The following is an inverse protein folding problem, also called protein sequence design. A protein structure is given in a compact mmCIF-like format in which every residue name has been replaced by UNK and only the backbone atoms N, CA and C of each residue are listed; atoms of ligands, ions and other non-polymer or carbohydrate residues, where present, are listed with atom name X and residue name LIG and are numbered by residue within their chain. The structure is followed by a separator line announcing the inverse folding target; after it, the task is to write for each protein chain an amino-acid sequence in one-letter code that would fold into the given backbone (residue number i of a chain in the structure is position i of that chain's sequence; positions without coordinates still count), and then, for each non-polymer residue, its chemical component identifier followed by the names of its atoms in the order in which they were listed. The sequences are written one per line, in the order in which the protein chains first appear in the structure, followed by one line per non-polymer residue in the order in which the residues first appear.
data_IF_067288147140
#
_entry.id   IF_067288147140
#
_cell.length_a   1.000
_cell.length_b   1.000
_cell.length_c   1.000
_cell.angle_alpha   90.00
_cell.angle_beta   90.00
_cell.angle_gamma   90.00
#
_symmetry.space_group_name_H-M   'P 1'
#
loop_
_entity.id
_entity.type
_entity.pdbx_description
1 polymer ?
#
# COMPACT_ATOMS: atom_id res chain seq x y z
N UNK A 1 3.43 -2.40 -17.20
CA UNK A 1 3.69 -3.36 -16.18
C UNK A 1 4.77 -3.50 -15.62
N UNK A 2 5.32 -2.20 -14.63
CA UNK A 2 6.36 -2.50 -13.79
C UNK A 2 5.63 -2.19 -12.67
N UNK A 3 6.11 -3.77 -11.81
CA UNK A 3 6.08 -3.57 -10.08
C UNK A 3 7.45 -3.00 -9.62
N UNK A 4 7.80 -2.26 -8.91
CA UNK A 4 9.47 -1.89 -7.91
C UNK A 4 9.39 -2.78 -7.07
N UNK A 5 10.38 -2.88 -6.23
CA UNK A 5 10.48 -2.73 -4.75
C UNK A 5 9.91 -1.49 -4.19
N UNK A 6 9.77 -1.78 -2.91
CA UNK A 6 9.92 -0.38 -1.70
C UNK A 6 10.85 -0.36 -1.74
N UNK A 7 10.97 0.98 -1.51
CA UNK A 7 12.40 1.97 -0.99
C UNK A 7 12.46 1.96 0.41
N UNK A 8 13.50 2.14 1.01
CA UNK A 8 14.15 2.50 2.55
C UNK A 8 12.62 3.59 3.25
N UNK A 9 12.93 4.58 2.30
CA UNK A 9 11.67 5.54 2.86
C UNK A 9 10.08 4.92 2.92
N UNK A 10 10.28 4.74 1.87
CA UNK A 10 8.33 4.23 1.78
C UNK A 10 8.04 3.02 2.88
N UNK A 11 9.04 1.86 3.11
CA UNK A 11 9.24 0.66 3.78
C UNK A 11 8.68 1.71 5.29
N UNK A 12 9.76 2.96 5.94
CA UNK A 12 9.50 3.69 6.95
C UNK A 12 8.17 4.30 6.93
N UNK A 13 7.50 4.93 6.15
CA UNK A 13 6.48 5.87 6.07
C UNK A 13 5.40 4.32 6.71
N UNK A 14 5.84 3.42 5.98
CA UNK A 14 4.60 1.97 5.60
C UNK A 14 4.37 1.66 7.80
N UNK A 15 5.75 1.11 7.97
CA UNK A 15 5.86 0.51 9.67
C UNK A 15 5.73 1.92 10.67
N UNK A 16 5.34 3.50 10.42
CA UNK A 16 5.19 4.30 11.00
C UNK A 16 3.28 4.56 10.76
N UNK A 17 3.21 3.90 9.97
CA UNK A 17 1.65 4.02 9.38
C UNK A 17 0.86 2.61 9.91
N UNK A 18 1.99 1.69 11.20
CA UNK A 18 1.19 0.74 11.50
C UNK A 18 1.59 -0.63 10.34
N UNK A 19 1.97 -0.02 9.76
CA UNK A 19 2.25 -1.84 8.50
C UNK A 19 3.36 -2.20 9.02
N UNK A 20 2.70 -3.93 9.05
CA UNK A 20 3.95 -4.89 9.14
C UNK A 20 4.14 -5.38 8.27
N UNK A 21 5.47 -6.50 7.67
CA UNK A 21 5.21 -7.27 6.71
C UNK A 21 6.84 -8.29 7.35
N UNK A 22 6.19 -9.67 6.97
CA UNK A 22 6.99 -10.66 6.92
C UNK A 22 8.41 -10.59 6.33
N UNK A 23 8.13 -10.37 4.81
CA UNK A 23 9.25 -10.23 4.34
C UNK A 23 8.79 -8.96 2.97
N UNK A 24 9.61 -7.16 3.23
CA UNK A 24 9.42 -6.68 2.12
C UNK A 24 9.71 -6.80 0.90
N UNK A 25 11.17 -7.78 0.80
CA UNK A 25 11.78 -8.14 -0.51
C UNK A 25 10.64 -8.89 -1.67
N UNK A 26 9.26 -9.66 -0.65
CA UNK A 26 8.55 -9.97 -1.43
C UNK A 26 7.27 -8.99 -2.31
N UNK A 27 6.85 -7.82 -1.32
CA UNK A 27 6.41 -6.86 -1.09
C UNK A 27 7.14 -5.88 -3.08
N UNK A 28 5.82 -5.90 -3.80
CA UNK A 28 6.33 -5.44 -5.00
C UNK A 28 5.32 -4.00 -5.20
N UNK A 29 5.65 -2.87 -5.55
CA UNK A 29 4.68 -1.88 -5.55
C UNK A 29 4.64 -1.40 -7.24
N UNK A 30 4.03 -0.43 -7.46
CA UNK A 30 3.75 -0.02 -8.89
C UNK A 30 4.49 1.57 -8.70
N UNK A 31 5.14 2.01 -9.66
CA UNK A 31 5.71 3.60 -9.56
C UNK A 31 5.39 4.52 -9.05
N UNK A 32 3.89 4.98 -9.16
CA UNK A 32 3.17 5.77 -8.35
C UNK A 32 2.45 5.61 -7.23
N UNK A 33 2.88 4.52 -6.70
CA UNK A 33 2.64 3.77 -5.11
C UNK A 33 2.37 4.94 -4.07
N UNK A 34 1.63 4.89 -3.67
CA UNK A 34 1.83 5.99 -1.86
C UNK A 34 1.50 5.65 -0.62
N UNK A 35 2.43 5.52 0.06
CA UNK A 35 2.40 4.80 1.24
C UNK A 35 1.59 5.35 2.35
N UNK A 36 1.28 6.74 2.26
CA UNK A 36 0.91 7.50 3.39
C UNK A 36 -0.82 6.89 3.10
N UNK A 37 -1.15 6.57 2.11
CA UNK A 37 -2.63 5.35 1.90
C UNK A 37 -2.68 3.85 2.53
N UNK A 38 -2.15 3.52 3.50
CA UNK A 38 -1.82 2.16 3.42
C UNK A 38 -1.66 2.36 5.19
N UNK A 39 -2.14 2.33 6.12
CA UNK A 39 -2.13 2.10 7.57
C UNK A 39 -2.56 0.73 8.13
N UNK A 40 -2.09 0.04 9.36
CA UNK A 40 -2.48 -1.11 9.75
C UNK A 40 -2.59 -2.34 9.60
N UNK A 41 -1.55 -2.27 8.17
CA UNK A 41 -1.96 -3.03 7.17
C UNK A 41 -0.78 -4.62 7.43
N UNK A 42 -1.23 -5.54 7.54
CA UNK A 42 -0.33 -6.93 7.65
C UNK A 42 -0.06 -7.36 6.48
N UNK A 43 1.04 -7.96 6.00
CA UNK A 43 1.94 -8.07 4.44
C UNK A 43 2.47 -9.47 5.02
N UNK A 44 1.89 -10.25 4.33
CA UNK A 44 2.32 -11.75 4.50
C UNK A 44 2.37 -12.64 2.85
N UNK A 45 3.51 -13.06 2.67
CA UNK A 45 4.10 -14.09 1.19
C UNK A 45 4.07 -12.83 0.29
N UNK A 46 4.22 -13.39 -1.22
CA UNK A 46 4.12 -12.50 -2.14
C UNK A 46 3.30 -11.25 -2.27
N UNK A 47 3.20 -10.25 -2.24
CA UNK A 47 2.68 -8.80 -2.60
C UNK A 47 2.81 -8.21 -3.51
N UNK A 48 1.49 -8.22 -4.16
CA UNK A 48 1.58 -6.99 -5.32
C UNK A 48 0.93 -6.23 -5.42
N UNK A 49 1.34 -4.43 -5.05
CA UNK A 49 1.01 -3.46 -4.32
C UNK A 49 0.11 -2.68 -5.87
N UNK A 50 -0.98 -2.34 -6.28
CA UNK A 50 -1.10 -1.29 -7.49
C UNK A 50 -0.89 0.16 -7.02
N UNK A 51 -1.34 1.09 -7.34
CA UNK A 51 -1.55 2.54 -7.29
C UNK A 51 -2.82 2.57 -6.82
N UNK A 52 -2.18 3.23 -5.89
CA UNK A 52 -3.63 3.70 -4.83
C UNK A 52 -3.96 5.39 -4.79
N UNK A 53 -3.55 5.99 -5.92
CA UNK A 53 -3.98 7.03 -6.71
C UNK A 53 -5.08 7.75 -6.82
N UNK A 54 -5.58 6.65 -7.38
CA UNK A 54 -7.33 6.90 -7.42
C UNK A 54 -8.36 7.55 -6.39
N UNK A 55 -8.13 9.21 -6.67
CA UNK A 55 -9.08 9.79 -5.84
C UNK A 55 -10.63 9.55 -6.63
N UNK A 56 -11.85 9.41 -5.54
CA UNK A 56 -13.28 9.58 -5.55
C UNK A 56 -13.44 10.46 -5.46
N UNK A 57 -14.63 11.57 -5.78
CA UNK A 57 -15.25 12.62 -5.01
C UNK A 57 -16.35 11.97 -4.35
N UNK A 58 -16.49 11.88 -3.31
CA UNK A 58 -17.90 11.29 -2.44
C UNK A 58 -18.54 12.85 -2.03
N UNK A 59 -20.11 12.55 -2.37
CA UNK A 59 -20.97 13.37 -2.19
C UNK A 59 -20.61 14.40 -0.82
N UNK A 60 -20.72 15.71 -0.85
CA UNK A 60 -20.34 16.62 0.27
C UNK A 60 -18.95 16.97 -0.07
N UNK A 61 -18.05 16.99 -1.07
CA UNK A 61 -17.04 17.61 -1.66
C UNK A 61 -15.77 17.14 -0.88
N UNK A 62 -16.13 15.76 -0.15
CA UNK A 62 -14.66 14.87 0.06
C UNK A 62 -13.98 14.49 -1.04
N UNK A 63 -12.15 14.72 -1.19
CA UNK A 63 -11.78 13.75 -1.85
C UNK A 63 -11.12 12.53 -1.01
N UNK A 64 -11.59 11.44 -1.36
CA UNK A 64 -11.21 10.13 -0.72
C UNK A 64 -10.18 9.61 -1.37
N UNK A 65 -8.94 9.09 -1.27
CA UNK A 65 -8.09 8.66 -1.81
C UNK A 65 -8.34 6.78 -1.65
N UNK A 66 -8.10 6.33 -2.87
CA UNK A 66 -8.08 4.59 -2.71
C UNK A 66 -7.12 4.43 -2.00
N UNK A 67 -7.19 3.28 -0.84
CA UNK A 67 -6.00 2.62 -0.06
C UNK A 67 -6.31 1.82 0.94
N UNK A 68 -5.12 1.05 1.46
CA UNK A 68 -5.45 -0.15 1.98
C UNK A 68 -5.78 0.38 3.84
N UNK A 69 -6.35 0.04 4.47
CA UNK A 69 -6.80 0.26 6.16
C UNK A 69 -7.39 -0.73 6.81
N UNK A 70 -6.87 -0.89 7.93
CA UNK A 70 -7.04 -2.09 8.72
C UNK A 70 -7.42 -3.69 8.39
N UNK A 71 -6.13 -4.16 7.53
CA UNK A 71 -6.42 -5.17 6.71
C UNK A 71 -4.90 -6.34 6.55
N UNK A 72 -5.12 -7.40 6.40
CA UNK A 72 -4.62 -8.50 6.29
C UNK A 72 -4.12 -8.68 5.08
N UNK A 73 -2.85 -8.84 3.95
CA UNK A 73 -3.16 -9.36 3.08
C UNK A 73 -1.92 -10.87 2.95
N UNK A 74 -2.32 -11.46 2.15
CA UNK A 74 -1.79 -12.57 2.15
C UNK A 74 -1.73 -13.24 1.11
N UNK A 75 -0.21 -13.16 0.01
CA UNK A 75 -0.31 -14.01 -1.36
C UNK A 75 -1.03 -13.54 -2.13
N UNK A 76 -0.75 -11.92 -2.27
CA UNK A 76 -2.63 -11.35 -2.85
C UNK A 76 -1.97 -10.17 -4.27
N UNK A 77 -2.33 -10.36 -4.88
CA UNK A 77 -2.11 -8.92 -6.16
C UNK A 77 -3.85 -7.87 -5.56
N UNK A 78 -3.22 -6.51 -5.36
CA UNK A 78 -3.76 -5.56 -4.87
C UNK A 78 -3.80 -4.48 -6.40
#
# INVERSE_FOLDING_TARGET
MMYRQLNESEKEVLIKNGCSADNWENIRVKEDFNPAYVKNVEFSGNISLGTFTREFDQAGGFKVHSGIFDVRLHNVSV
#
